data_IF_250664999601
#
_entry.id   IF_250664999601
#
_cell.length_a   1.000
_cell.length_b   1.000
_cell.length_c   1.000
_cell.angle_alpha   90.00
_cell.angle_beta   90.00
_cell.angle_gamma   90.00
#
_symmetry.space_group_name_H-M   'P 1'
#
loop_
_entity.id
_entity.type
_entity.pdbx_description
1 polymer ?
#
# COMPACT_ATOMS: atom_id res chain seq x y z
N UNK A 1 66.37 13.31 48.03
CA UNK A 1 65.00 12.84 48.54
C UNK A 1 63.98 14.14 48.87
N UNK A 2 63.16 13.94 47.83
CA UNK A 2 62.06 15.51 47.87
C UNK A 2 61.00 14.60 48.91
N UNK A 3 60.42 15.53 49.65
CA UNK A 3 59.48 15.30 51.24
C UNK A 3 57.94 15.62 50.48
N UNK A 4 57.87 17.04 49.89
CA UNK A 4 56.44 17.34 49.89
C UNK A 4 55.70 17.22 48.59
N UNK A 5 56.19 16.04 47.76
CA UNK A 5 55.37 15.57 46.72
C UNK A 5 55.93 14.42 46.53
N UNK A 6 54.51 13.30 46.06
CA UNK A 6 55.03 11.78 46.20
C UNK A 6 54.79 11.45 44.80
N UNK A 7 55.37 11.51 43.52
CA UNK A 7 54.61 11.62 42.20
C UNK A 7 54.11 9.59 42.06
N UNK A 8 54.84 9.00 43.15
CA UNK A 8 53.68 7.53 42.95
C UNK A 8 52.84 7.83 43.50
N UNK A 9 52.36 8.35 44.34
CA UNK A 9 50.73 8.29 44.75
C UNK A 9 50.14 9.14 43.60
N UNK A 10 50.80 10.65 43.05
CA UNK A 10 49.93 11.10 41.92
C UNK A 10 49.52 10.42 40.83
N UNK A 11 50.56 9.64 40.48
CA UNK A 11 50.58 8.46 39.16
C UNK A 11 49.54 7.47 39.36
N UNK A 12 48.90 6.97 40.68
CA UNK A 12 48.52 5.73 41.39
C UNK A 12 47.00 6.65 41.09
N UNK A 13 46.92 7.81 41.34
CA UNK A 13 45.69 8.80 41.69
C UNK A 13 45.58 9.10 40.37
N UNK A 14 45.96 9.29 38.95
CA UNK A 14 45.14 9.49 37.75
C UNK A 14 45.65 8.52 36.89
N UNK A 15 45.56 7.02 37.76
CA UNK A 15 45.52 5.98 36.98
C UNK A 15 44.41 5.29 37.95
N UNK A 16 43.74 5.93 38.67
CA UNK A 16 42.68 5.42 39.45
C UNK A 16 41.55 6.04 39.15
N UNK A 17 41.78 7.32 38.72
CA UNK A 17 41.23 7.74 38.14
C UNK A 17 40.37 7.90 36.81
N UNK A 18 41.83 7.54 35.91
CA UNK A 18 40.98 6.66 34.41
C UNK A 18 40.26 5.53 34.36
N UNK A 19 40.64 4.35 35.49
CA UNK A 19 40.20 3.47 35.45
C UNK A 19 38.71 3.65 36.31
N UNK A 20 38.39 4.51 36.83
CA UNK A 20 37.02 4.98 37.72
C UNK A 20 36.20 5.44 35.78
N UNK A 21 36.75 6.49 35.52
CA UNK A 21 35.94 7.32 34.01
C UNK A 21 35.78 6.03 33.54
N UNK A 22 36.87 5.28 32.87
CA UNK A 22 36.16 3.63 31.66
C UNK A 22 35.26 2.72 32.36
N UNK A 23 35.16 2.31 33.77
CA UNK A 23 34.23 1.59 34.34
C UNK A 23 33.26 2.44 34.02
N UNK A 24 33.03 3.61 34.48
CA UNK A 24 31.66 3.98 34.34
C UNK A 24 31.19 4.47 32.98
N UNK A 25 31.98 4.28 31.92
CA UNK A 25 31.58 4.53 30.41
C UNK A 25 30.86 3.17 29.96
N UNK A 26 31.56 1.74 30.27
CA UNK A 26 31.44 0.33 30.43
C UNK A 26 30.04 0.37 30.64
N UNK A 27 29.61 1.23 32.28
CA UNK A 27 28.37 0.77 33.30
C UNK A 27 26.78 1.56 32.32
N UNK A 28 27.97 2.78 31.61
CA UNK A 28 26.70 3.42 30.88
C UNK A 28 26.46 2.27 29.64
N UNK A 29 27.37 1.60 28.82
CA UNK A 29 27.00 1.45 28.02
C UNK A 29 26.40 -0.26 27.91
N UNK A 30 26.64 -0.75 29.17
CA UNK A 30 26.18 -1.73 29.23
C UNK A 30 24.93 -1.90 29.53
N UNK A 31 24.49 -0.56 30.22
CA UNK A 31 23.49 -0.05 31.05
C UNK A 31 22.17 0.51 29.75
N UNK A 32 22.88 0.96 28.80
CA UNK A 32 22.08 1.02 27.56
C UNK A 32 22.08 0.08 26.42
N UNK A 33 22.51 -0.71 26.34
CA UNK A 33 22.68 -1.50 25.34
C UNK A 33 23.34 -1.26 24.07
N UNK A 34 23.73 0.37 23.87
CA UNK A 34 24.56 0.91 23.28
C UNK A 34 25.83 1.25 23.40
N UNK A 35 26.84 0.87 22.41
CA UNK A 35 28.02 0.70 22.02
C UNK A 35 28.75 2.55 22.13
N UNK A 36 27.53 3.06 21.15
CA UNK A 36 27.52 4.56 20.60
C UNK A 36 26.58 5.15 21.35
N UNK A 37 26.98 5.58 22.69
CA UNK A 37 25.72 6.52 23.71
C UNK A 37 26.07 8.16 23.02
N UNK A 38 27.20 8.71 23.23
CA UNK A 38 27.26 10.17 23.14
C UNK A 38 28.36 10.21 21.40
N UNK A 39 28.09 11.53 20.83
CA UNK A 39 28.97 12.02 19.70
C UNK A 39 29.94 11.92 19.89
N UNK A 40 30.67 11.77 20.89
CA UNK A 40 32.40 11.28 21.52
C UNK A 40 33.14 10.15 21.38
N UNK A 41 32.21 9.17 21.68
CA UNK A 41 32.37 7.67 21.34
C UNK A 41 32.64 7.61 19.91
N UNK A 42 31.49 7.71 18.77
CA UNK A 42 31.85 7.89 17.59
C UNK A 42 30.71 8.41 16.97
N UNK A 43 31.41 9.67 16.10
CA UNK A 43 30.91 10.61 15.49
C UNK A 43 30.33 10.29 14.06
N UNK A 44 31.15 9.55 13.71
CA UNK A 44 30.82 8.54 12.61
C UNK A 44 30.31 7.61 12.44
N UNK A 45 30.28 6.97 13.12
CA UNK A 45 29.26 5.65 13.21
C UNK A 45 27.60 5.82 13.76
N UNK A 46 27.76 7.15 14.57
CA UNK A 46 26.33 8.04 14.81
C UNK A 46 25.60 8.39 13.73
N UNK A 47 26.18 9.25 12.75
CA UNK A 47 25.47 9.69 11.95
C UNK A 47 25.24 8.71 10.62
N UNK A 48 26.04 7.48 10.46
CA UNK A 48 25.09 6.29 9.74
C UNK A 48 24.32 5.87 10.29
N UNK A 49 24.11 5.55 11.78
CA UNK A 49 23.15 5.15 12.51
C UNK A 49 21.80 5.76 12.02
N UNK A 50 21.68 7.28 12.26
CA UNK A 50 20.88 7.95 12.71
C UNK A 50 20.33 8.07 11.01
N UNK A 51 21.59 7.87 10.00
CA UNK A 51 20.89 7.79 8.60
C UNK A 51 19.87 6.36 8.18
N UNK A 52 20.20 5.21 8.69
CA UNK A 52 19.73 3.75 8.93
C UNK A 52 18.80 4.05 9.34
N UNK A 53 18.60 4.09 10.90
CA UNK A 53 17.06 4.59 11.57
C UNK A 53 16.29 5.11 10.82
N UNK A 54 16.46 6.38 10.30
CA UNK A 54 15.44 7.24 9.22
C UNK A 54 15.01 6.47 8.23
N UNK A 55 16.05 5.67 7.35
CA UNK A 55 15.62 4.76 6.29
C UNK A 55 14.86 3.64 7.17
N UNK A 56 15.16 2.66 8.07
CA UNK A 56 14.33 1.91 8.54
C UNK A 56 12.81 1.95 8.85
N UNK A 57 12.80 3.47 9.65
CA UNK A 57 11.65 3.97 9.99
C UNK A 57 10.78 4.49 8.73
N UNK A 58 11.21 4.82 7.99
CA UNK A 58 10.41 5.07 6.39
C UNK A 58 10.44 3.84 5.35
N UNK A 59 10.98 3.03 5.68
CA UNK A 59 10.90 1.67 4.76
C UNK A 59 9.23 0.82 5.68
N UNK A 60 9.27 0.91 6.87
CA UNK A 60 8.17 0.34 7.58
C UNK A 60 6.81 1.28 7.20
N UNK A 61 6.93 2.43 7.46
CA UNK A 61 6.31 3.20 7.45
C UNK A 61 5.52 2.92 5.03
N UNK A 62 6.32 2.94 4.97
CA UNK A 62 6.15 2.32 3.14
C UNK A 62 5.66 1.26 3.14
N UNK A 63 5.75 0.07 4.17
CA UNK A 63 5.10 -1.36 4.13
C UNK A 63 3.96 -1.38 4.42
N UNK A 64 3.28 -0.12 5.07
CA UNK A 64 2.22 0.60 6.24
C UNK A 64 1.20 1.05 4.79
N UNK A 65 1.81 1.39 4.05
CA UNK A 65 1.32 2.76 2.91
C UNK A 65 0.83 1.59 1.90
N UNK A 66 1.98 0.70 1.43
CA UNK A 66 1.75 -0.23 0.99
C UNK A 66 0.41 -1.18 0.75
N UNK A 67 0.07 -1.70 2.19
CA UNK A 67 -0.87 -2.27 3.06
C UNK A 67 -2.28 -1.43 3.50
N UNK A 68 -2.07 0.06 3.23
CA UNK A 68 -3.31 0.52 3.34
C UNK A 68 -3.79 0.78 1.43
N UNK A 69 -2.87 0.88 0.61
CA UNK A 69 -2.70 0.36 -0.57
C UNK A 69 -3.51 -0.71 -1.44
N UNK A 70 -3.56 -1.96 -0.84
CA UNK A 70 -3.76 -3.52 -1.25
C UNK A 70 -5.27 -3.03 -0.51
N UNK A 71 -5.47 -2.59 0.51
CA UNK A 71 -7.44 -2.26 0.94
C UNK A 71 -7.64 -1.45 0.06
N UNK A 72 -7.33 -0.58 -0.18
CA UNK A 72 -8.20 0.29 -0.99
C UNK A 72 -8.13 -0.43 -2.42
N UNK A 73 -7.49 -1.34 -3.32
CA UNK A 73 -7.70 -2.01 -3.83
C UNK A 73 -8.29 -3.00 -4.29
N UNK A 74 -8.82 -3.86 -3.19
CA UNK A 74 -9.36 -4.83 -2.66
C UNK A 74 -11.20 -4.21 -2.46
N UNK A 75 -11.44 -3.21 -1.95
CA UNK A 75 -12.46 -2.04 -1.98
C UNK A 75 -13.54 -1.67 -2.94
N UNK A 76 -12.20 -1.57 -4.09
CA UNK A 76 -12.50 -1.30 -5.51
C UNK A 76 -12.95 -2.68 -6.30
N UNK A 77 -12.15 -3.63 -5.97
CA UNK A 77 -12.10 -4.85 -6.91
C UNK A 77 -13.44 -5.43 -6.14
N UNK A 78 -13.92 -5.58 -5.07
CA UNK A 78 -15.06 -6.19 -4.30
C UNK A 78 -16.46 -5.44 -4.97
N UNK A 79 -16.34 -3.89 -5.12
CA UNK A 79 -17.67 -3.58 -5.95
C UNK A 79 -17.35 -3.65 -7.58
N UNK A 80 -16.41 -3.92 -8.15
CA UNK A 80 -15.77 -4.34 -9.50
C UNK A 80 -17.07 -5.78 -9.88
N UNK A 81 -16.65 -6.60 -8.86
CA UNK A 81 -17.29 -7.91 -8.88
C UNK A 81 -19.06 -8.24 -9.21
N UNK A 82 -19.60 -7.15 -8.08
CA UNK A 82 -20.76 -6.96 -8.36
C UNK A 82 -21.28 -6.28 -9.69
N UNK A 83 -20.02 -5.32 -9.94
CA UNK A 83 -20.66 -5.06 -11.32
C UNK A 83 -20.42 -5.72 -12.58
N UNK A 84 -19.73 -6.68 -12.30
CA UNK A 84 -19.32 -7.83 -13.12
C UNK A 84 -20.61 -8.91 -13.13
N UNK A 85 -21.35 -8.84 -11.74
CA UNK A 85 -22.44 -10.30 -11.69
C UNK A 85 -23.69 -9.50 -12.61
N UNK A 86 -23.92 -8.23 -12.14
CA UNK A 86 -25.22 -7.36 -12.73
C UNK A 86 -24.87 -7.58 -14.38
N UNK A 87 -23.78 -7.10 -15.17
CA UNK A 87 -24.28 -7.25 -16.50
C UNK A 87 -23.90 -8.26 -16.33
N UNK A 88 -23.33 -9.35 -16.00
CA UNK A 88 -23.34 -10.72 -16.61
C UNK A 88 -25.40 -10.85 -16.50
N UNK A 89 -26.10 -10.27 -15.72
CA UNK A 89 -27.44 -10.24 -15.53
C UNK A 89 -28.25 -9.39 -16.67
N UNK A 90 -27.56 -8.60 -17.06
CA UNK A 90 -27.98 -7.74 -18.19
C UNK A 90 -27.93 -8.21 -19.62
N UNK A 91 -26.38 -9.06 -19.62
CA UNK A 91 -26.36 -9.92 -20.79
C UNK A 91 -27.63 -10.93 -20.80
N UNK A 92 -28.01 -11.78 -19.98
CA UNK A 92 -28.93 -12.64 -19.99
C UNK A 92 -30.11 -12.22 -20.25
N UNK A 93 -30.75 -10.92 -19.87
CA UNK A 93 -31.83 -9.98 -20.27
C UNK A 93 -31.91 -10.10 -21.80
N UNK A 94 -30.62 -9.52 -22.38
CA UNK A 94 -30.90 -8.72 -23.48
C UNK A 94 -30.89 -10.29 -24.63
N UNK A 95 -29.98 -11.17 -23.84
CA UNK A 95 -30.40 -12.75 -25.00
C UNK A 95 -31.70 -13.28 -24.89
N UNK A 96 -32.31 -13.28 -23.74
CA UNK A 96 -33.27 -13.08 -23.74
C UNK A 96 -34.70 -12.38 -24.20
N UNK A 97 -34.25 -11.46 -24.34
CA UNK A 97 -35.22 -10.61 -25.08
C UNK A 97 -34.95 -10.54 -27.17
N UNK A 98 -33.52 -10.88 -27.16
CA UNK A 98 -33.67 -11.48 -28.80
C UNK A 98 -34.43 -12.28 -29.23
N UNK A 99 -34.98 -13.40 -28.42
CA UNK A 99 -36.02 -14.12 -28.54
C UNK A 99 -37.45 -13.64 -29.45
N UNK A 100 -37.94 -14.66 -30.48
CA UNK A 100 -38.71 -14.17 -31.10
C UNK A 100 -40.20 -14.38 -30.36
N UNK A 101 -39.68 -15.44 -29.20
CA UNK A 101 -41.22 -16.04 -28.72
C UNK A 101 -41.85 -14.81 -27.47
N UNK A 102 -40.89 -13.82 -27.11
CA UNK A 102 -41.30 -12.80 -26.56
C UNK A 102 -42.22 -11.57 -27.79
N UNK A 103 -43.23 -11.02 -26.52
CA UNK A 103 -44.13 -10.19 -27.11
C UNK A 103 -42.86 -8.57 -26.83
N UNK A 104 -43.75 -7.91 -27.95
CA UNK A 104 -42.97 -6.62 -27.61
C UNK A 104 -43.92 -5.72 -25.96
N UNK A 105 -44.66 -6.10 -25.42
CA UNK A 105 -45.09 -5.72 -24.34
C UNK A 105 -43.95 -6.67 -22.96
N UNK A 106 -43.85 -8.14 -23.41
CA UNK A 106 -42.56 -8.94 -22.44
C UNK A 106 -41.58 -8.12 -22.27
N UNK A 107 -41.07 -7.40 -24.14
CA UNK A 107 -39.58 -6.60 -23.75
C UNK A 107 -39.51 -5.81 -23.08
N UNK A 108 -40.55 -5.35 -22.85
CA UNK A 108 -40.50 -3.26 -22.34
C UNK A 108 -40.44 -3.88 -20.26
N UNK A 109 -41.45 -5.12 -20.30
CA UNK A 109 -40.96 -5.62 -18.67
C UNK A 109 -39.83 -5.98 -18.32
N UNK A 110 -38.88 -6.82 -19.20
CA UNK A 110 -37.64 -6.82 -19.54
C UNK A 110 -36.70 -5.30 -19.50
N UNK A 111 -37.34 -4.32 -20.28
CA UNK A 111 -36.26 -3.30 -20.51
C UNK A 111 -36.40 -2.84 -18.80
N UNK A 112 -37.29 -2.62 -17.81
CA UNK A 112 -37.38 -2.22 -16.79
C UNK A 112 -36.32 -3.24 -15.78
N UNK A 113 -36.19 -4.16 -15.62
CA UNK A 113 -35.30 -4.72 -14.98
C UNK A 113 -33.60 -4.38 -15.59
N UNK A 114 -33.68 -4.06 -16.56
CA UNK A 114 -32.42 -3.34 -17.06
C UNK A 114 -32.09 -2.04 -16.80
N UNK A 115 -33.42 -1.29 -16.62
CA UNK A 115 -33.31 -0.24 -16.34
C UNK A 115 -32.48 0.03 -14.70
N UNK A 116 -33.14 -1.21 -14.01
CA UNK A 116 -33.15 -0.76 -12.15
C UNK A 116 -31.53 -1.42 -12.19
N UNK A 117 -30.89 -2.78 -12.90
CA UNK A 117 -29.89 -2.87 -12.64
C UNK A 117 -28.87 -2.01 -13.44
N UNK A 118 -28.96 -1.00 -14.12
CA UNK A 118 -28.08 0.31 -14.71
C UNK A 118 -28.12 1.02 -13.43
N UNK A 119 -28.90 1.69 -12.98
CA UNK A 119 -29.26 2.27 -11.76
C UNK A 119 -28.08 2.04 -10.81
N UNK A 120 -28.45 0.73 -10.63
CA UNK A 120 -27.54 -0.22 -9.34
C UNK A 120 -25.65 0.07 -9.97
N UNK A 121 -26.00 0.18 -10.88
CA UNK A 121 -24.21 -0.23 -11.39
C UNK A 121 -23.72 1.54 -11.32
N UNK A 122 -24.42 2.65 -11.57
CA UNK A 122 -23.98 3.68 -11.43
C UNK A 122 -24.46 4.20 -9.39
N UNK A 123 -24.97 3.40 -8.51
CA UNK A 123 -25.00 3.64 -7.35
C UNK A 123 -23.81 2.87 -7.18
N UNK A 124 -23.42 1.38 -7.24
CA UNK A 124 -22.26 1.22 -6.62
C UNK A 124 -20.86 2.07 -7.56
N UNK A 125 -20.90 2.51 -8.27
CA UNK A 125 -19.56 3.62 -9.24
C UNK A 125 -19.90 4.85 -8.02
N UNK A 126 -20.87 4.99 -8.15
CA UNK A 126 -21.00 6.48 -7.00
C UNK A 126 -20.64 6.16 -5.58
N UNK A 127 -20.89 4.92 -4.61
CA UNK A 127 -21.03 5.31 -3.57
C UNK A 127 -19.71 4.39 -3.03
N UNK A 128 -18.72 3.54 -3.62
CA UNK A 128 -18.01 3.05 -3.35
C UNK A 128 -16.81 4.24 -3.02
N UNK A 129 -16.36 3.41 -1.90
CA UNK A 129 -15.43 5.08 -1.49
C UNK A 129 -14.76 3.81 -0.59
N UNK A 130 -13.17 4.40 -0.76
CA UNK A 130 -12.26 4.49 0.35
C UNK A 130 -11.93 5.62 1.37
N UNK A 131 -12.27 5.81 2.37
CA UNK A 131 -11.37 6.54 3.55
C UNK A 131 -11.94 8.00 2.95
N UNK A 132 -13.50 8.03 2.46
CA UNK A 132 -14.00 9.42 2.18
C UNK A 132 -13.45 9.42 0.42
N UNK A 133 -12.64 8.75 -0.26
CA UNK A 133 -12.29 9.21 -1.39
C UNK A 133 -13.09 8.08 -2.42
N UNK A 134 -13.83 8.67 -3.46
CA UNK A 134 -14.52 8.31 -4.44
C UNK A 134 -13.21 7.44 -5.18
N UNK A 135 -13.53 6.12 -5.67
CA UNK A 135 -12.68 4.87 -6.74
C UNK A 135 -13.16 4.96 -7.55
N UNK A 136 -14.86 4.71 -8.34
CA UNK A 136 -15.50 4.08 -9.43
C UNK A 136 -15.70 5.57 -10.03
N UNK A 137 -15.93 6.61 -9.84
CA UNK A 137 -16.49 7.88 -10.36
C UNK A 137 -15.69 8.59 -11.76
N UNK A 138 -14.13 7.57 -11.91
CA UNK A 138 -13.63 8.50 -12.91
C UNK A 138 -12.70 9.64 -12.15
N UNK A 139 -13.23 10.04 -10.56
CA UNK A 139 -12.06 11.00 -10.13
C UNK A 139 -10.46 10.52 -9.73
N UNK A 140 -10.24 9.08 -9.74
CA UNK A 140 -9.60 8.57 -9.28
C UNK A 140 -8.80 8.62 -10.43
N UNK A 141 -8.32 9.24 -10.74
CA UNK A 141 -6.82 9.41 -11.44
C UNK A 141 -5.72 9.68 -10.86
N UNK A 142 -4.39 9.14 -11.78
CA UNK A 142 -2.84 9.49 -10.97
C UNK A 142 -3.02 9.96 -9.46
N UNK A 143 -3.28 9.14 -8.79
CA UNK A 143 -3.39 9.20 -6.96
C UNK A 143 -1.75 8.47 -7.19
N UNK A 144 -0.74 8.48 -6.49
CA UNK A 144 0.34 9.02 -6.18
C UNK A 144 0.45 7.88 -4.57
N UNK A 145 1.02 6.53 -4.49
CA UNK A 145 0.82 6.07 -3.96
C UNK A 145 2.67 5.72 -3.31
N UNK A 146 3.40 5.84 -2.08
CA UNK A 146 4.26 6.23 -1.61
C UNK A 146 4.98 4.91 -0.93
N UNK A 147 5.93 4.48 -1.65
CA UNK A 147 5.96 3.24 -1.38
C UNK A 147 7.36 2.98 -1.02
N UNK A 148 8.16 3.68 -1.10
CA UNK A 148 9.61 3.39 -0.63
C UNK A 148 9.81 4.57 1.15
N UNK A 149 10.87 4.92 1.10
CA UNK A 149 11.82 5.82 1.95
C UNK A 149 12.36 6.87 1.87
N UNK A 150 12.56 7.57 0.67
CA UNK A 150 13.25 8.09 0.13
C UNK A 150 11.81 8.71 -1.27
N UNK A 151 12.94 9.96 -1.63
CA UNK A 151 12.18 10.97 -2.71
C UNK A 151 11.92 9.94 -3.96
N UNK A 152 11.12 10.24 -4.82
CA UNK A 152 10.34 9.66 -6.07
C UNK A 152 10.46 8.03 -6.08
N UNK A 153 10.02 7.44 -4.55
CA UNK A 153 9.43 6.23 -4.59
C UNK A 153 8.18 6.17 -4.69
N UNK A 154 7.17 5.96 -5.64
CA UNK A 154 6.05 6.01 -5.45
C UNK A 154 5.78 5.45 -6.87
N UNK A 155 4.43 4.66 -6.39
CA UNK A 155 3.71 4.41 -7.97
C UNK A 155 2.03 5.06 -7.77
N UNK A 156 1.99 5.39 -9.43
CA UNK A 156 0.59 5.77 -9.68
C UNK A 156 0.23 4.66 -9.49
N UNK A 157 -1.48 5.00 -9.31
CA UNK A 157 -2.49 4.17 -9.35
C UNK A 157 -3.81 5.20 -9.90
N UNK A 158 -4.60 4.63 -11.09
CA UNK A 158 -5.55 5.31 -11.78
C UNK A 158 -6.40 3.71 -12.19
N UNK A 159 -7.67 4.79 -11.53
CA UNK A 159 -8.88 3.88 -11.57
C UNK A 159 -10.38 4.55 -12.48
N UNK A 160 -10.15 4.07 -13.79
CA UNK A 160 -11.14 4.55 -14.74
C UNK A 160 -12.58 4.89 -13.98
N UNK A 161 -13.75 5.46 -14.54
CA UNK A 161 -15.05 5.40 -14.43
C UNK A 161 -15.79 4.57 -14.64
N UNK A 162 -16.91 3.48 -13.79
CA UNK A 162 -17.04 2.57 -13.91
C UNK A 162 -18.49 2.28 -13.98
N UNK A 163 -19.40 3.98 -13.81
CA UNK A 163 -20.79 4.25 -13.93
C UNK A 163 -20.98 3.85 -15.51
N UNK A 164 -22.28 3.81 -15.58
CA UNK A 164 -23.08 3.32 -16.39
C UNK A 164 -22.65 4.12 -17.95
N UNK A 165 -22.29 5.41 -17.54
CA UNK A 165 -21.48 6.54 -18.80
C UNK A 165 -20.67 6.06 -19.24
N UNK A 166 -19.59 5.96 -18.31
CA UNK A 166 -18.16 5.06 -17.98
C UNK A 166 -17.80 3.95 -18.97
N UNK A 167 -19.01 2.78 -18.96
CA UNK A 167 -19.08 1.60 -19.53
C UNK A 167 -20.09 1.45 -20.89
N UNK A 168 -20.40 2.62 -21.15
CA UNK A 168 -21.23 2.64 -22.26
C UNK A 168 -22.99 2.13 -22.51
N UNK A 169 -23.29 2.02 -21.26
CA UNK A 169 -24.66 1.16 -21.41
C UNK A 169 -25.53 1.72 -20.99
N UNK A 170 -25.59 3.73 -20.49
CA UNK A 170 -27.01 4.03 -20.12
C UNK A 170 -28.14 4.07 -21.27
N UNK A 171 -27.53 3.85 -22.34
CA UNK A 171 -28.21 3.93 -23.52
C UNK A 171 -28.90 2.42 -23.91
N UNK A 172 -28.60 1.64 -23.37
CA UNK A 172 -28.70 0.36 -23.45
C UNK A 172 -30.55 -0.42 -23.77
N UNK A 173 -31.21 -0.45 -24.98
CA UNK A 173 -32.67 -0.36 -25.33
C UNK A 173 -32.70 -2.38 -25.46
N UNK A 174 -33.43 -3.12 -25.15
CA UNK A 174 -33.96 -4.28 -25.27
C UNK A 174 -35.27 -4.23 -25.94
N UNK A 175 -35.92 -3.37 -25.77
CA UNK A 175 -37.63 -3.16 -26.23
C UNK A 175 -37.63 -3.70 -27.75
N UNK A 176 -36.40 -3.50 -28.57
CA UNK A 176 -36.36 -4.29 -29.97
C UNK A 176 -36.04 -5.50 -29.81
N UNK A 177 -36.07 -6.27 -31.08
CA UNK A 177 -35.19 -7.17 -31.51
C UNK A 177 -33.37 -7.09 -31.90
N UNK A 178 -33.75 -5.80 -32.40
CA UNK A 178 -32.47 -5.59 -33.07
C UNK A 178 -31.72 -4.65 -31.76
N UNK A 179 -32.19 -4.20 -31.56
CA UNK A 179 -31.36 -2.95 -29.73
C UNK A 179 -31.42 -4.55 -28.57
N UNK A 180 -31.81 -5.20 -28.82
CA UNK A 180 -31.19 -6.50 -27.87
C UNK A 180 -30.47 -6.76 -28.34
N UNK A 181 -29.78 -7.44 -29.89
CA UNK A 181 -28.80 -7.80 -30.29
C UNK A 181 -27.41 -6.48 -30.10
N UNK A 182 -27.54 -5.13 -30.56
CA UNK A 182 -26.87 -4.24 -29.97
C UNK A 182 -26.18 -4.89 -28.79
N UNK A 183 -27.18 -4.31 -27.65
CA UNK A 183 -27.34 -4.42 -26.13
C UNK A 183 -26.06 -5.81 -25.95
N UNK A 184 -26.31 -6.59 -26.41
CA UNK A 184 -25.66 -8.01 -26.38
C UNK A 184 -24.16 -7.49 -26.28
N UNK A 185 -23.93 -7.23 -27.76
CA UNK A 185 -22.33 -6.67 -28.04
C UNK A 185 -22.13 -5.59 -26.78
N UNK A 186 -22.76 -4.49 -26.32
CA UNK A 186 -22.26 -3.50 -25.50
C UNK A 186 -22.13 -3.70 -24.42
N UNK A 187 -22.71 -4.82 -23.91
CA UNK A 187 -22.92 -5.60 -22.32
C UNK A 187 -21.79 -6.37 -22.18
N UNK A 188 -21.18 -6.50 -23.59
CA UNK A 188 -20.00 -7.31 -23.73
C UNK A 188 -19.31 -6.97 -23.25
N UNK A 189 -18.48 -5.66 -23.97
CA UNK A 189 -17.63 -4.78 -24.41
C UNK A 189 -17.50 -4.40 -22.75
N UNK A 190 -18.71 -3.70 -22.00
CA UNK A 190 -18.38 -3.54 -20.51
C UNK A 190 -18.03 -4.57 -19.87
N UNK A 191 -18.12 -5.59 -19.67
CA UNK A 191 -17.77 -7.28 -19.35
C UNK A 191 -16.73 -6.81 -19.24
N UNK A 192 -15.63 -6.59 -20.57
CA UNK A 192 -14.24 -6.86 -20.89
C UNK A 192 -13.83 -5.76 -20.55
N UNK A 193 -14.37 -4.70 -20.65
CA UNK A 193 -13.53 -2.96 -19.97
C UNK A 193 -13.59 -3.39 -18.11
N UNK A 194 -14.82 -3.79 -17.44
CA UNK A 194 -14.66 -4.27 -15.88
C UNK A 194 -13.15 -5.29 -15.72
N UNK A 195 -13.57 -6.52 -16.66
CA UNK A 195 -12.46 -7.33 -16.48
C UNK A 195 -11.01 -7.30 -16.54
N UNK A 196 -10.99 -6.14 -17.45
CA UNK A 196 -9.40 -5.74 -18.16
C UNK A 196 -9.32 -4.92 -16.43
N UNK A 197 -10.50 -3.78 -15.85
CA UNK A 197 -9.95 -3.05 -15.10
C UNK A 197 -9.15 -3.90 -13.67
N UNK A 198 -9.94 -4.93 -13.53
CA UNK A 198 -10.16 -5.84 -12.21
C UNK A 198 -8.42 -6.53 -12.34
N UNK A 199 -8.28 -6.98 -13.85
CA UNK A 199 -7.03 -7.58 -13.84
C UNK A 199 -5.59 -6.85 -13.73
N UNK A 200 -6.08 -5.24 -14.01
CA UNK A 200 -4.83 -4.08 -13.68
C UNK A 200 -5.10 -4.09 -11.73
N UNK A 201 -6.07 -4.10 -11.24
CA UNK A 201 -6.07 -3.75 -9.75
C UNK A 201 -5.05 -4.99 -9.37
N UNK A 202 -5.87 -6.37 -9.69
CA UNK A 202 -4.93 -7.54 -9.58
C UNK A 202 -3.15 -7.89 -9.71
N UNK A 203 -2.63 -7.06 -10.75
CA UNK A 203 -1.71 -6.92 -11.35
C UNK A 203 -0.43 -5.81 -9.89
N UNK A 204 -1.35 -4.86 -10.05
CA UNK A 204 -1.09 -3.74 -9.52
C UNK A 204 -0.59 -4.16 -7.29
N UNK A 205 -2.04 -5.47 -6.73
CA UNK A 205 -2.07 -5.68 -5.84
C UNK A 205 -0.88 -6.93 -5.68
N UNK A 206 -0.43 -7.44 -6.65
CA UNK A 206 0.65 -8.39 -6.79
C UNK A 206 1.57 -7.64 -6.78
N UNK A 207 1.91 -6.51 -7.46
CA UNK A 207 2.92 -5.80 -7.19
C UNK A 207 3.52 -5.21 -5.84
N UNK A 208 2.51 -4.58 -5.20
CA UNK A 208 2.76 -3.97 -3.89
C UNK A 208 2.76 -5.41 -2.76
N UNK A 209 2.55 -6.54 -2.59
CA UNK A 209 3.17 -7.83 -2.27
C UNK A 209 4.27 -7.73 -2.31
N UNK A 210 4.96 -8.01 -3.43
CA UNK A 210 6.59 -8.15 -3.74
C UNK A 210 7.22 -6.73 -3.21
N UNK A 211 6.56 -5.99 -3.62
CA UNK A 211 7.06 -4.68 -2.63
C UNK A 211 7.54 -4.05 -1.05
N UNK A 212 5.63 -4.90 -0.45
CA UNK A 212 6.21 -5.00 0.90
C UNK A 212 7.12 -6.32 2.08
N UNK A 213 7.17 -7.50 1.06
CA UNK A 213 8.38 -8.25 1.11
C UNK A 213 9.44 -7.80 0.69
N UNK A 214 10.45 -7.18 -0.17
CA UNK A 214 11.44 -6.12 0.00
C UNK A 214 11.79 -5.33 0.76
N UNK A 215 10.65 -4.50 0.93
CA UNK A 215 10.87 -3.42 1.91
C UNK A 215 11.07 -3.94 3.31
N UNK A 216 10.14 -5.28 3.79
CA UNK A 216 10.91 -5.85 4.71
C UNK A 216 11.83 -7.18 4.98
N UNK A 217 12.53 -7.33 4.25
CA UNK A 217 14.42 -7.58 3.75
C UNK A 217 15.11 -6.22 3.86
N UNK A 218 14.85 -5.34 3.01
CA UNK A 218 15.56 -4.19 3.41
C UNK A 218 15.57 -3.32 5.18
N UNK A 219 14.57 -3.58 5.77
CA UNK A 219 14.09 -3.25 6.03
C UNK A 219 15.35 -4.01 7.67
N UNK A 220 15.11 -5.01 8.11
CA UNK A 220 15.98 -6.03 8.57
C UNK A 220 17.40 -6.01 8.41
N UNK A 221 17.50 -6.22 7.30
CA UNK A 221 18.96 -5.76 6.57
C UNK A 221 19.75 -4.82 7.52
N UNK A 222 18.92 -3.82 7.28
CA UNK A 222 19.44 -2.11 7.89
C UNK A 222 19.46 -2.39 9.28
N UNK A 223 18.06 -2.87 9.92
CA UNK A 223 18.64 -3.04 11.16
C UNK A 223 19.73 -4.05 11.83
N UNK A 224 19.88 -5.16 11.16
CA UNK A 224 20.86 -5.85 11.29
C UNK A 224 22.43 -5.21 11.21
N UNK A 225 22.62 -4.38 10.07
CA UNK A 225 23.65 -3.39 10.14
C UNK A 225 23.58 -2.10 11.07
N UNK A 226 22.68 -1.52 11.38
CA UNK A 226 22.68 -0.36 12.44
C UNK A 226 23.03 -1.11 13.74
N UNK A 227 22.32 -2.23 14.34
CA UNK A 227 22.77 -3.20 15.72
C UNK A 227 24.46 -3.17 15.61
N UNK A 228 25.22 -4.17 14.55
CA UNK A 228 26.34 -4.16 14.47
C UNK A 228 27.07 -2.52 14.69
N UNK A 229 26.86 -1.56 14.03
CA UNK A 229 26.90 -0.11 14.58
C UNK A 229 27.02 0.48 15.77
N UNK A 230 25.51 0.19 16.32
CA UNK A 230 25.48 1.18 17.90
C UNK A 230 25.28 -0.21 18.61
N UNK A 231 24.90 -0.88 18.69
CA UNK A 231 24.76 -2.22 19.86
C UNK A 231 25.53 -2.73 20.30
N UNK A 232 25.96 -3.06 21.43
CA UNK A 232 27.37 -3.28 22.37
C UNK A 232 27.04 -4.98 22.67
N UNK A 233 28.08 -5.78 22.26
CA UNK A 233 28.54 -7.18 22.33
C UNK A 233 28.09 -7.04 23.96
N UNK A 234 27.73 -7.97 24.86
CA UNK A 234 27.57 -7.84 26.79
C UNK A 234 28.80 -8.50 26.60
N UNK A 235 29.45 -9.26 26.06
CA UNK A 235 30.48 -10.52 26.33
C UNK A 235 31.74 -9.75 26.11
N UNK A 236 32.16 -8.76 25.57
CA UNK A 236 33.36 -7.97 24.88
C UNK A 236 33.03 -6.70 25.88
N UNK A 237 31.89 -6.26 26.66
CA UNK A 237 31.81 -5.08 27.57
C UNK A 237 32.17 -5.08 28.83
N UNK A 238 31.51 -6.55 29.60
CA UNK A 238 31.78 -7.03 30.85
C UNK A 238 33.21 -7.27 30.70
#
# INVERSE_FOLDING_TARGET
>A
MIINHNMAAMNTHRQLGSNNTAAASNIEKLSSGLKINRAGDDAAGLAISEKMRGQIRGLDMASKNAQDSISLIQTAEGALNETHDILQRMRELAVQSSNDTNTDKDRVELQKEVAELTKEITRIAENTEFNTQKLLDGTFEDKVMHIGANTDQSQELTIKAMDATGLSIEAVDIESQTGANAAIETIQEAIDLVSAERSMLGANQNRLEHTINNLGTSSENLTAAESRIRDVDYVLAA
#
